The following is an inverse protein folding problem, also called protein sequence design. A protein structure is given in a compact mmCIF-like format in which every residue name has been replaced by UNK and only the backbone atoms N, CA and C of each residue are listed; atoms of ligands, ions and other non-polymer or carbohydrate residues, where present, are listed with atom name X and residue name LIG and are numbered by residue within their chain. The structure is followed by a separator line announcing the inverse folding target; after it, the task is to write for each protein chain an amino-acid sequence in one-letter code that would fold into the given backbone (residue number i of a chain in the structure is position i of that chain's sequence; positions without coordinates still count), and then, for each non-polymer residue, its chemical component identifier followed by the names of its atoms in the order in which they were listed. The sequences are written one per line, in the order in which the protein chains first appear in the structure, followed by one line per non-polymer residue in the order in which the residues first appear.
data_IF_377525912619
#
_entry.id   IF_377525912619
#
_cell.length_a   1.000
_cell.length_b   1.000
_cell.length_c   1.000
_cell.angle_alpha   90.00
_cell.angle_beta   90.00
_cell.angle_gamma   90.00
#
_symmetry.space_group_name_H-M   'P 1'
#
loop_
_entity.id
_entity.type
_entity.pdbx_description
1 polymer ?
#
# COMPACT_ATOMS: atom_id res chain seq x y z
N UNK A 1 11.41 -9.25 18.00
CA UNK A 1 11.25 -8.52 16.57
C UNK A 1 12.25 -8.14 16.24
N UNK A 2 12.73 -8.26 14.91
CA UNK A 2 13.54 -6.92 14.44
C UNK A 2 13.50 -5.96 13.82
N UNK A 3 11.87 -5.51 14.11
CA UNK A 3 11.09 -3.92 13.75
C UNK A 3 11.49 -3.29 14.77
N UNK A 4 11.66 -3.34 15.77
CA UNK A 4 11.96 -2.48 17.11
C UNK A 4 13.24 -2.04 17.34
N UNK A 5 14.27 -2.12 16.32
CA UNK A 5 15.77 -1.79 16.60
C UNK A 5 15.79 -0.77 15.29
N UNK A 6 14.97 -0.11 14.75
CA UNK A 6 14.16 0.68 13.82
C UNK A 6 14.70 1.54 14.18
N UNK A 7 15.57 2.83 13.90
CA UNK A 7 15.19 4.44 14.02
C UNK A 7 13.94 4.95 14.17
N UNK A 8 13.62 5.32 15.33
CA UNK A 8 11.88 5.90 15.27
C UNK A 8 12.30 7.52 15.68
N UNK A 9 13.14 7.79 15.68
CA UNK A 9 13.54 9.42 15.75
C UNK A 9 12.94 10.37 15.21
N UNK A 10 11.95 11.54 15.51
CA UNK A 10 12.04 12.56 14.33
C UNK A 10 13.27 13.28 13.76
N UNK A 11 12.96 13.64 12.74
CA UNK A 11 14.18 14.68 12.28
C UNK A 11 13.01 15.83 11.53
N UNK A 12 13.50 16.98 11.51
CA UNK A 12 12.83 17.73 11.12
C UNK A 12 13.21 18.22 9.50
N UNK A 13 12.51 17.80 8.45
CA UNK A 13 12.39 18.29 7.37
C UNK A 13 11.64 19.97 6.71
N UNK A 14 12.52 20.42 5.20
CA UNK A 14 11.47 21.23 5.12
C UNK A 14 10.97 20.87 3.49
N UNK A 15 9.59 21.03 3.26
CA UNK A 15 9.29 20.49 2.03
C UNK A 15 9.29 21.92 1.63
N UNK A 16 9.05 20.70 -0.13
CA UNK A 16 9.36 21.80 -1.31
C UNK A 16 8.05 23.02 -0.95
N UNK A 17 8.47 24.03 -1.62
CA UNK A 17 7.51 25.18 -2.19
C UNK A 17 6.61 24.76 -2.92
N UNK A 18 5.45 25.11 -2.88
CA UNK A 18 4.12 24.93 -4.22
C UNK A 18 4.94 25.47 -5.97
N UNK A 19 5.15 24.62 -6.34
CA UNK A 19 5.69 24.78 -7.95
C UNK A 19 4.53 24.23 -9.03
N UNK A 20 4.62 25.22 -10.08
CA UNK A 20 3.97 25.16 -11.30
C UNK A 20 4.36 23.63 -12.18
N UNK A 21 5.51 23.56 -11.74
CA UNK A 21 6.80 22.62 -12.76
C UNK A 21 5.94 20.98 -12.11
N UNK A 22 6.29 19.74 -13.24
CA UNK A 22 6.40 18.24 -12.41
C UNK A 22 7.70 18.57 -11.49
N UNK A 23 7.93 17.72 -10.28
CA UNK A 23 8.99 17.35 -9.78
C UNK A 23 9.50 15.32 -10.45
N UNK A 24 10.70 15.99 -9.96
CA UNK A 24 11.29 14.65 -10.21
C UNK A 24 10.47 13.00 -10.19
N UNK A 25 9.32 13.37 -8.97
CA UNK A 25 8.31 11.77 -8.63
C UNK A 25 7.12 12.34 -9.42
N UNK A 26 7.03 13.37 -10.35
CA UNK A 26 5.62 13.51 -11.18
C UNK A 26 6.00 14.10 -12.53
N UNK A 27 6.64 14.13 -13.41
CA UNK A 27 7.56 14.26 -14.22
C UNK A 27 6.50 12.90 -14.98
N UNK A 28 6.17 13.42 -16.06
CA UNK A 28 5.74 12.37 -17.11
C UNK A 28 7.00 10.87 -17.77
N UNK A 29 6.42 10.27 -17.55
CA UNK A 29 7.44 8.86 -17.61
C UNK A 29 7.99 8.95 -18.90
N UNK A 30 7.77 9.48 -19.84
CA UNK A 30 8.79 9.68 -21.31
C UNK A 30 9.76 10.93 -20.78
N UNK A 31 9.62 11.37 -20.16
CA UNK A 31 10.63 12.64 -19.83
C UNK A 31 11.52 12.14 -18.87
N UNK A 32 11.71 11.38 -18.33
CA UNK A 32 13.05 10.99 -17.74
C UNK A 32 12.48 9.81 -16.53
N UNK A 33 13.53 9.36 -14.98
CA UNK A 33 13.58 8.04 -14.72
C UNK A 33 12.49 8.30 -13.59
N UNK A 34 11.63 8.78 -13.62
CA UNK A 34 10.38 8.58 -12.72
C UNK A 34 10.15 7.15 -11.86
N UNK A 35 9.64 5.47 -12.89
CA UNK A 35 9.42 4.87 -12.19
C UNK A 35 10.53 4.51 -11.16
N UNK A 36 12.41 4.25 -12.00
CA UNK A 36 13.21 4.44 -10.76
C UNK A 36 13.39 4.93 -9.48
N UNK A 37 12.59 6.56 -9.55
CA UNK A 37 12.79 6.93 -8.26
C UNK A 37 11.74 7.09 -7.35
N UNK A 38 10.54 5.98 -7.76
CA UNK A 38 9.69 5.59 -6.93
C UNK A 38 10.04 3.93 -6.42
N UNK A 39 10.75 3.54 -7.61
CA UNK A 39 11.18 2.12 -6.92
C UNK A 39 12.63 2.42 -5.44
N UNK A 40 13.65 3.74 -5.46
CA UNK A 40 14.42 3.92 -4.76
C UNK A 40 13.52 4.59 -3.56
N UNK A 41 12.37 4.94 -3.76
CA UNK A 41 11.49 5.01 -2.30
C UNK A 41 10.94 3.85 -1.33
N UNK A 42 11.29 2.33 -2.47
CA UNK A 42 10.88 0.95 -1.67
C UNK A 42 9.29 0.63 -2.09
N UNK A 43 8.71 1.48 -3.02
CA UNK A 43 7.23 0.89 -3.79
C UNK A 43 7.81 -0.87 -3.97
N UNK A 44 8.58 -0.88 -4.03
CA UNK A 44 9.44 -2.37 -4.66
C UNK A 44 10.23 -2.89 -3.37
N UNK A 45 9.77 -2.51 -1.84
CA UNK A 45 10.48 -3.31 -0.81
C UNK A 45 9.96 -4.71 -0.58
N UNK A 46 8.73 -5.58 -1.13
CA UNK A 46 8.23 -6.68 -1.12
C UNK A 46 7.59 -6.60 0.46
N UNK A 47 7.41 -7.78 0.64
CA UNK A 47 7.02 -8.10 1.98
C UNK A 47 8.66 -8.72 2.69
N UNK A 48 7.87 -9.12 3.90
CA UNK A 48 9.17 -9.55 4.60
C UNK A 48 8.29 -10.73 5.85
N UNK A 49 9.00 -11.19 6.40
CA UNK A 49 8.73 -12.78 7.57
C UNK A 49 8.59 -11.76 8.98
N UNK A 50 8.12 -12.53 9.70
CA UNK A 50 7.74 -12.43 11.05
C UNK A 50 7.34 -13.89 11.82
N UNK A 51 8.05 -14.19 12.77
CA UNK A 51 7.99 -15.64 13.01
C UNK A 51 6.57 -15.59 13.72
N UNK A 52 5.99 -17.08 13.64
CA UNK A 52 4.75 -17.08 13.97
C UNK A 52 4.54 -17.28 15.29
N UNK A 53 5.92 -17.42 16.44
CA UNK A 53 6.42 -17.26 17.49
C UNK A 53 6.02 -15.91 18.17
N UNK A 54 6.37 -14.96 17.27
CA UNK A 54 6.24 -13.43 17.46
C UNK A 54 4.66 -12.60 17.07
N UNK A 55 4.11 -13.69 16.20
CA UNK A 55 2.78 -13.15 15.72
C UNK A 55 1.74 -12.33 17.23
N UNK A 56 1.68 -13.18 18.07
CA UNK A 56 0.66 -12.73 19.30
C UNK A 56 1.13 -11.33 19.56
N UNK A 57 2.52 -10.69 19.70
CA UNK A 57 3.21 -9.64 19.88
C UNK A 57 2.35 -8.53 19.11
N UNK A 58 2.15 -8.62 17.81
CA UNK A 58 1.21 -7.93 16.73
C UNK A 58 -0.18 -7.85 16.54
N UNK A 59 -0.71 -9.09 17.66
CA UNK A 59 -2.14 -9.30 17.34
C UNK A 59 -2.34 -9.70 16.11
N UNK A 60 -1.44 -10.91 15.84
CA UNK A 60 -1.49 -11.75 14.40
C UNK A 60 -2.36 -12.66 14.51
N UNK A 61 -3.24 -13.37 14.09
CA UNK A 61 -4.21 -14.67 14.02
C UNK A 61 -3.00 -15.45 13.13
N UNK A 62 -3.04 -17.03 13.46
CA UNK A 62 -2.30 -18.11 12.53
C UNK A 62 -4.13 -18.56 11.80
N UNK A 63 -5.28 -18.31 11.99
CA UNK A 63 -6.30 -18.76 11.32
C UNK A 63 -7.04 -17.85 9.96
N UNK A 64 -6.67 -16.29 10.49
CA UNK A 64 -6.66 -15.40 9.38
C UNK A 64 -5.36 -14.83 8.51
N UNK A 65 -4.54 -14.87 8.99
CA UNK A 65 -3.29 -14.17 8.31
C UNK A 65 -2.58 -15.10 8.04
N UNK A 66 -2.09 -15.03 6.90
CA UNK A 66 -1.43 -15.67 5.59
C UNK A 66 0.25 -16.29 6.66
N UNK A 67 0.07 -17.56 6.32
CA UNK A 67 1.89 -18.03 7.39
C UNK A 67 2.40 -19.35 5.87
N UNK A 68 3.52 -18.19 5.61
CA UNK A 68 4.65 -19.05 5.30
C UNK A 68 5.44 -20.28 5.75
N UNK A 69 5.39 -21.48 4.97
CA UNK A 69 5.48 -22.79 5.69
C UNK A 69 6.66 -22.91 6.35
N UNK A 70 7.64 -23.42 7.15
CA UNK A 70 8.67 -24.10 7.45
C UNK A 70 9.74 -24.15 6.67
N UNK A 71 9.14 -24.94 5.73
CA UNK A 71 9.81 -25.90 4.11
C UNK A 71 10.41 -25.15 3.45
N UNK A 72 9.57 -23.82 3.18
CA UNK A 72 9.88 -22.47 2.33
C UNK A 72 10.67 -21.81 2.90
N UNK A 73 10.16 -21.13 4.08
CA UNK A 73 11.25 -20.12 4.36
C UNK A 73 12.03 -20.71 5.81
N UNK A 74 12.25 -21.23 6.72
CA UNK A 74 13.00 -22.38 7.13
C UNK A 74 12.72 -22.07 8.45
N UNK A 75 11.44 -20.94 8.96
CA UNK A 75 10.31 -21.72 9.93
C UNK A 75 9.03 -20.95 9.83
N UNK A 76 7.91 -21.32 10.21
CA UNK A 76 6.79 -20.90 9.94
C UNK A 76 6.62 -19.33 10.60
N UNK A 77 6.27 -18.58 9.52
CA UNK A 77 6.59 -17.17 9.50
C UNK A 77 4.89 -16.23 9.09
N UNK A 78 4.46 -15.33 9.39
CA UNK A 78 3.61 -14.62 8.77
C UNK A 78 4.05 -13.89 7.52
N UNK A 79 3.41 -13.44 6.32
CA UNK A 79 4.11 -12.65 5.82
C UNK A 79 3.17 -11.57 5.59
N UNK A 80 4.51 -10.26 6.17
CA UNK A 80 3.86 -8.73 6.28
C UNK A 80 4.62 -8.03 5.41
N UNK A 81 4.31 -6.32 5.56
CA UNK A 81 4.52 -5.12 4.69
C UNK A 81 4.62 -4.23 5.47
N UNK A 82 5.64 -2.88 5.32
CA UNK A 82 5.66 -2.01 6.44
C UNK A 82 4.46 -1.11 5.67
N UNK A 83 3.81 -0.49 6.51
CA UNK A 83 2.52 0.08 6.34
C UNK A 83 2.83 1.40 5.29
N UNK A 84 4.11 2.49 5.97
CA UNK A 84 4.87 3.47 4.88
C UNK A 84 4.97 3.12 3.66
N UNK A 85 5.57 1.33 3.53
CA UNK A 85 5.86 1.54 1.73
C UNK A 85 4.74 0.96 1.05
N UNK A 86 3.41 0.40 1.93
CA UNK A 86 2.16 0.04 1.01
C UNK A 86 1.81 1.56 0.61
N UNK A 87 1.72 2.42 1.80
CA UNK A 87 1.09 3.73 1.23
C UNK A 87 1.96 3.91 0.13
N UNK A 88 3.31 4.36 0.00
CA UNK A 88 4.11 4.84 -1.35
C UNK A 88 3.38 4.02 -2.53
N UNK A 89 3.31 2.25 -2.35
CA UNK A 89 2.91 1.90 -3.59
C UNK A 89 1.29 2.19 -3.65
N UNK A 90 0.89 2.16 -2.79
CA UNK A 90 -0.73 2.69 -3.12
C UNK A 90 -0.47 4.39 -4.06
N UNK A 91 0.35 5.07 -3.53
CA UNK A 91 0.63 6.94 -4.33
C UNK A 91 1.06 6.37 -5.49
N UNK A 92 2.29 5.47 -5.39
CA UNK A 92 2.89 5.18 -6.83
C UNK A 92 1.40 4.41 -7.84
N UNK A 93 0.47 4.20 -7.30
CA UNK A 93 -0.65 3.32 -8.14
C UNK A 93 -1.46 4.60 -8.46
N UNK A 94 -1.56 5.16 -7.84
CA UNK A 94 -2.57 6.57 -7.93
C UNK A 94 -2.40 6.94 -9.51
N UNK A 95 -0.71 7.88 -8.98
CA UNK A 95 -0.04 8.35 -10.00
C UNK A 95 0.00 8.05 -11.52
N UNK A 96 0.46 6.65 -11.69
CA UNK A 96 0.17 5.85 -12.68
C UNK A 96 -1.10 6.11 -12.84
N UNK A 97 -2.23 5.71 -12.80
CA UNK A 97 -3.67 5.41 -13.14
C UNK A 97 -4.12 7.50 -12.93
N UNK A 98 -3.26 8.16 -13.07
CA UNK A 98 -3.50 9.35 -13.61
C UNK A 98 -4.05 9.61 -14.88
N UNK A 99 -5.05 10.57 -14.92
CA UNK A 99 -5.27 10.83 -16.54
C UNK A 99 -4.19 10.92 -17.36
N UNK A 100 -3.11 11.59 -17.25
CA UNK A 100 -2.18 12.12 -17.57
C UNK A 100 -0.98 11.13 -18.07
N UNK A 101 -1.40 10.06 -17.29
CA UNK A 101 0.07 9.27 -17.35
C UNK A 101 -0.69 7.70 -18.14
N UNK A 102 -2.24 7.95 -17.55
CA UNK A 102 -2.77 6.21 -17.58
C UNK A 102 -2.95 6.38 -19.31
N UNK A 103 -2.52 6.48 -20.17
CA UNK A 103 -2.97 6.17 -21.94
C UNK A 103 -1.01 5.70 -21.97
N UNK A 104 0.18 6.40 -21.88
CA UNK A 104 1.10 5.81 -21.58
C UNK A 104 1.62 4.66 -21.47
N UNK A 105 0.85 4.48 -19.34
CA UNK A 105 1.44 3.52 -18.80
C UNK A 105 0.63 1.99 -19.57
N UNK A 106 -0.59 1.93 -20.40
CA UNK A 106 -1.80 1.03 -21.24
C UNK A 106 -1.14 0.83 -22.17
N UNK A 107 -0.40 1.53 -22.89
CA UNK A 107 0.65 1.50 -24.39
C UNK A 107 1.93 1.00 -23.79
N UNK A 108 2.52 1.01 -22.72
CA UNK A 108 4.27 1.22 -22.70
C UNK A 108 4.49 0.05 -21.51
N UNK A 109 3.33 -0.65 -21.11
CA UNK A 109 3.69 -1.58 -19.91
C UNK A 109 3.49 -2.66 -20.33
N UNK A 110 3.11 -4.10 -19.96
CA UNK A 110 3.00 -5.17 -21.17
C UNK A 110 1.98 -5.83 -20.08
N UNK A 111 1.72 -5.34 -19.08
CA UNK A 111 0.85 -6.04 -17.79
C UNK A 111 -0.23 -4.81 -17.65
N UNK A 112 -2.00 -5.07 -17.30
CA UNK A 112 -3.15 -4.34 -16.86
C UNK A 112 -3.70 -5.13 -16.40
N UNK A 113 -4.31 -4.50 -15.13
CA UNK A 113 -5.09 -5.30 -14.15
C UNK A 113 -6.46 -5.26 -15.46
N UNK A 114 -7.73 -6.28 -15.20
CA UNK A 114 -9.03 -6.08 -15.78
C UNK A 114 -9.31 -4.55 -15.35
N UNK A 115 -10.14 -3.93 -16.14
CA UNK A 115 -10.72 -2.11 -15.81
C UNK A 115 -11.29 -2.21 -14.39
N UNK A 116 -12.25 -3.23 -14.12
CA UNK A 116 -12.77 -3.19 -12.63
C UNK A 116 -11.90 -3.41 -11.37
N UNK A 117 -10.51 -4.16 -11.94
CA UNK A 117 -9.45 -4.84 -10.55
C UNK A 117 -8.94 -3.37 -10.76
N UNK A 118 -9.08 -2.43 -11.71
CA UNK A 118 -7.88 -1.16 -11.90
C UNK A 118 -8.84 -0.14 -10.97
N UNK A 119 -10.32 -0.13 -11.00
CA UNK A 119 -11.00 0.77 -10.42
C UNK A 119 -10.93 0.38 -9.04
N UNK A 120 -11.23 -0.54 -8.55
CA UNK A 120 -11.18 -1.29 -7.51
C UNK A 120 -10.23 -1.04 -6.39
N UNK A 121 -9.03 -1.11 -7.36
CA UNK A 121 -7.25 -1.13 -6.54
C UNK A 121 -7.42 0.16 -6.20
N UNK A 122 -7.47 1.30 -7.36
CA UNK A 122 -7.18 2.68 -7.23
C UNK A 122 -8.46 3.44 -5.77
N UNK A 123 -9.37 2.60 -5.97
CA UNK A 123 -10.41 3.01 -4.68
C UNK A 123 -9.64 2.82 -3.56
N UNK A 124 -9.25 1.87 -3.35
CA UNK A 124 -8.71 1.24 -2.38
C UNK A 124 -7.28 1.77 -1.68
N UNK A 125 -6.35 2.52 -2.98
CA UNK A 125 -5.21 2.96 -2.80
C UNK A 125 -5.57 4.39 -2.04
N UNK A 126 -6.74 5.03 -2.61
CA UNK A 126 -7.43 6.33 -2.11
C UNK A 126 -7.81 6.29 -0.78
N UNK A 127 -8.43 5.20 -0.19
CA UNK A 127 -9.13 5.29 0.97
C UNK A 127 -7.82 5.13 2.13
N UNK A 128 -7.16 4.12 1.65
CA UNK A 128 -5.57 3.79 2.71
C UNK A 128 -4.56 5.09 2.88
N UNK A 129 -4.70 5.36 1.63
CA UNK A 129 -3.92 6.87 2.12
C UNK A 129 -4.40 8.13 2.37
N UNK A 130 -5.90 8.01 2.52
CA UNK A 130 -7.02 8.89 3.48
C UNK A 130 -6.36 8.32 5.22
N UNK A 131 -6.73 7.60 5.60
CA UNK A 131 -6.99 6.42 6.52
C UNK A 131 -5.70 7.24 7.29
N UNK A 132 -4.65 6.98 6.68
CA UNK A 132 -2.90 7.19 7.10
C UNK A 132 -3.01 8.62 7.75
N UNK A 133 -3.43 9.82 6.31
CA UNK A 133 -3.37 10.99 7.05
C UNK A 133 -4.33 11.21 7.85
N UNK A 134 -4.92 10.34 8.16
CA UNK A 134 -6.12 10.96 9.43
C UNK A 134 -5.69 10.04 10.68
N UNK A 135 -4.93 9.19 10.68
CA UNK A 135 -4.34 8.37 11.63
C UNK A 135 -2.99 9.49 12.19
N UNK A 136 -2.00 10.07 11.46
CA UNK A 136 -0.84 10.55 11.71
C UNK A 136 -1.07 11.83 12.15
N UNK A 137 -2.20 12.33 11.47
CA UNK A 137 -2.68 13.97 11.59
C UNK A 137 -1.75 14.73 12.44
N UNK A 138 -0.70 15.24 10.61
CA UNK A 138 0.24 16.32 10.86
C UNK A 138 -0.48 17.47 11.84
N UNK A 139 0.05 18.51 12.23
CA UNK A 139 -0.48 19.24 12.60
C UNK A 139 0.32 20.61 12.43
N UNK A 140 1.36 20.68 11.80
CA UNK A 140 1.79 22.02 11.36
C UNK A 140 1.09 22.54 10.07
N UNK A 141 1.30 24.05 11.51
CA UNK A 141 0.29 24.78 10.21
C UNK A 141 0.88 25.83 9.02
N UNK A 142 -0.36 25.98 8.01
CA UNK A 142 0.01 26.58 6.70
C UNK A 142 -0.14 27.42 6.79
N UNK A 143 0.85 29.05 6.95
CA UNK A 143 -0.13 30.26 6.63
C UNK A 143 0.00 30.65 5.12
N UNK A 144 -0.69 31.78 4.94
CA UNK A 144 -0.74 31.74 3.18
C UNK A 144 1.11 33.18 2.89
N UNK A 145 1.17 33.03 1.96
CA UNK A 145 1.96 34.20 1.19
C UNK A 145 1.53 34.61 0.11
N UNK A 146 2.20 35.83 -0.31
CA UNK A 146 1.38 36.20 -1.24
C UNK A 146 1.97 36.41 -3.03
N UNK A 147 1.80 36.11 -3.80
CA UNK A 147 2.35 35.48 -5.08
C UNK A 147 2.11 36.64 -5.79
N UNK A 148 1.59 38.04 -6.13
CA UNK A 148 1.80 38.50 -6.86
C UNK A 148 1.21 40.02 -5.94
N UNK A 149 1.40 41.30 -6.33
CA UNK A 149 0.89 42.61 -6.16
C UNK A 149 -0.73 43.17 -6.55
N UNK A 150 -1.54 41.92 -6.88
CA UNK A 150 -3.19 42.37 -7.06
C UNK A 150 -3.75 41.28 -6.33
N UNK A 151 -2.93 40.99 -5.24
CA UNK A 151 -3.41 40.41 -3.85
C UNK A 151 -4.03 38.99 -4.09
N UNK A 152 -2.97 38.22 -5.03
CA UNK A 152 -3.18 36.74 -4.75
C UNK A 152 -1.90 36.24 -3.66
N UNK A 153 -2.98 35.13 -3.43
CA UNK A 153 -2.33 34.44 -2.02
C UNK A 153 -2.41 32.64 -1.90
N UNK A 154 -1.25 32.18 -1.78
CA UNK A 154 -1.18 30.47 -1.59
C UNK A 154 -0.59 29.95 -0.11
N UNK A 155 -1.20 29.09 0.45
CA UNK A 155 -0.38 28.49 1.50
C UNK A 155 1.15 28.52 1.17
N UNK A 156 1.98 28.45 2.46
CA UNK A 156 2.96 28.20 2.79
C UNK A 156 3.34 26.60 2.78
N UNK A 157 3.61 26.31 1.76
CA UNK A 157 4.36 24.36 1.50
C UNK A 157 5.43 24.42 2.06
N UNK A 158 6.58 25.62 2.24
CA UNK A 158 7.85 25.55 2.20
C UNK A 158 7.84 25.35 3.83
N UNK A 159 7.76 24.40 4.63
CA UNK A 159 7.73 24.76 5.82
C UNK A 159 8.29 23.36 6.37
N UNK A 160 8.93 23.42 8.01
CA UNK A 160 9.56 22.39 8.77
C UNK A 160 8.28 21.35 9.12
N UNK A 161 8.34 20.16 9.10
CA UNK A 161 7.26 19.61 9.02
C UNK A 161 8.43 18.49 10.45
N UNK A 162 8.18 17.94 11.19
CA UNK A 162 8.59 16.28 12.54
C UNK A 162 8.46 15.15 11.60
N UNK A 163 9.01 14.40 11.27
CA UNK A 163 9.16 12.94 10.24
C UNK A 163 9.62 12.13 11.16
N UNK A 164 9.10 11.00 10.92
CA UNK A 164 9.77 9.59 11.41
C UNK A 164 10.80 9.68 10.27
N UNK A 165 11.75 9.33 10.67
CA UNK A 165 12.71 8.71 9.79
C UNK A 165 12.65 7.54 8.46
N UNK A 166 12.61 8.29 7.88
CA UNK A 166 11.70 7.64 6.36
C UNK A 166 13.05 6.55 6.12
N UNK A 167 14.16 6.80 5.93
CA UNK A 167 15.52 6.34 5.15
C UNK A 167 16.21 5.22 6.33
N UNK A 168 15.67 5.01 7.54
CA UNK A 168 16.19 3.84 8.40
C UNK A 168 14.88 2.69 8.29
N UNK A 169 13.64 3.03 8.00
CA UNK A 169 12.90 2.24 7.88
C UNK A 169 12.54 1.79 6.67
N UNK A 170 13.12 2.41 5.22
CA UNK A 170 13.54 1.87 4.08
C UNK A 170 14.78 0.52 4.00
N UNK A 171 15.81 1.46 4.58
CA UNK A 171 16.73 0.37 4.40
C UNK A 171 16.39 -0.74 4.93
N UNK A 172 16.05 -0.78 6.32
CA UNK A 172 15.35 -1.92 7.30
C UNK A 172 14.47 -2.71 6.48
N UNK A 173 13.54 -2.24 5.40
CA UNK A 173 12.39 -2.83 4.70
C UNK A 173 13.48 -4.25 3.74
N UNK A 174 14.24 -3.01 3.00
CA UNK A 174 15.11 -3.90 1.86
C UNK A 174 15.82 -5.12 2.54
N UNK A 175 16.35 -4.65 3.71
CA UNK A 175 17.65 -5.64 4.73
C UNK A 175 16.56 -7.03 5.04
N UNK A 176 15.23 -6.62 5.15
CA UNK A 176 14.79 -7.75 5.61
C UNK A 176 13.61 -8.55 4.75
N UNK A 177 13.91 -8.44 3.93
CA UNK A 177 12.86 -8.68 2.84
C UNK A 177 12.74 -10.29 2.78
N UNK A 178 11.73 -11.09 2.49
CA UNK A 178 11.90 -12.17 2.24
C UNK A 178 12.49 -13.29 1.05
N UNK A 179 12.97 -14.40 1.64
CA UNK A 179 13.93 -14.89 0.64
C UNK A 179 13.04 -15.16 -0.66
N UNK A 180 14.12 -15.75 -1.65
CA UNK A 180 13.78 -15.83 -3.16
C UNK A 180 12.67 -17.25 -2.66
N UNK A 181 12.99 -17.80 -2.37
CA UNK A 181 11.79 -19.41 -2.09
C UNK A 181 10.28 -18.81 -1.73
N UNK A 182 10.73 -17.81 -0.89
CA UNK A 182 9.22 -17.42 -0.36
C UNK A 182 8.57 -16.26 -1.39
N UNK A 183 9.30 -15.92 -1.64
CA UNK A 183 9.01 -15.08 -2.96
C UNK A 183 8.37 -15.74 -4.45
N UNK A 184 8.85 -16.91 -4.80
CA UNK A 184 8.32 -17.82 -5.44
C UNK A 184 7.28 -18.87 -5.27
N UNK A 185 6.55 -18.63 -4.01
CA UNK A 185 5.88 -19.94 -3.12
C UNK A 185 3.80 -19.85 -3.07
N UNK A 186 3.78 -20.25 -4.18
CA UNK A 186 2.06 -20.44 -4.14
C UNK A 186 1.21 -20.32 -2.77
N UNK A 187 0.78 -19.06 -2.47
CA UNK A 187 -0.02 -20.01 -1.04
C UNK A 187 -1.44 -20.47 -1.61
N UNK A 188 -1.65 -21.60 -0.66
CA UNK A 188 -3.02 -22.41 -0.67
C UNK A 188 -3.43 -22.53 0.45
N UNK A 189 -5.18 -21.72 0.55
CA UNK A 189 -5.19 -21.77 1.99
C UNK A 189 -5.70 -23.34 2.27
N UNK A 190 -4.99 -23.76 4.09
CA UNK A 190 -5.42 -24.98 4.61
C UNK A 190 -6.80 -24.63 4.88
N UNK A 191 -7.48 -25.98 5.66
CA UNK A 191 -8.78 -26.61 5.61
C UNK A 191 -9.18 -25.79 6.59
N UNK A 192 -8.80 -25.52 8.19
CA UNK A 192 -8.53 -24.17 9.42
C UNK A 192 -8.67 -22.74 8.90
N UNK A 193 -8.62 -22.34 7.65
CA UNK A 193 -7.83 -20.97 7.56
C UNK A 193 -9.28 -19.98 7.15
N UNK A 194 -9.63 -19.01 8.08
CA UNK A 194 -10.51 -18.35 7.95
C UNK A 194 -10.44 -17.28 6.43
N UNK A 195 -11.12 -17.57 5.44
CA UNK A 195 -11.50 -17.15 4.29
C UNK A 195 -11.97 -15.98 4.51
N UNK A 196 -11.07 -14.41 4.03
CA UNK A 196 -11.79 -12.85 4.43
C UNK A 196 -12.67 -12.98 2.65
N UNK A 197 -14.10 -12.64 2.33
CA UNK A 197 -14.88 -12.36 1.51
C UNK A 197 -14.64 -10.93 1.08
N UNK A 198 -14.33 -10.35 0.48
CA UNK A 198 -14.12 -9.09 -0.57
C UNK A 198 -15.64 -9.04 -0.96
N UNK A 199 -16.12 -7.66 -0.46
CA UNK A 199 -17.17 -7.17 -1.78
C UNK A 199 -16.89 -7.08 -3.07
N UNK A 200 -17.49 -7.46 -4.00
CA UNK A 200 -17.54 -7.15 -5.21
C UNK A 200 -16.26 -7.52 -6.02
N UNK A 201 -15.82 -8.56 -5.18
CA UNK A 201 -14.42 -9.34 -5.72
C UNK A 201 -15.08 -10.35 -6.57
N UNK A 202 -16.22 -11.15 -6.58
CA UNK A 202 -16.52 -12.42 -7.23
C UNK A 202 -17.11 -12.51 -8.31
N UNK A 203 -18.10 -10.83 -8.21
CA UNK A 203 -18.59 -10.09 -9.29
C UNK A 203 -17.59 -10.02 -10.33
N UNK A 204 -16.87 -9.08 -10.02
CA UNK A 204 -15.46 -9.33 -11.50
C UNK A 204 -14.87 -10.46 -11.67
N UNK A 205 -14.18 -11.18 -10.71
CA UNK A 205 -13.96 -12.50 -11.23
C UNK A 205 -14.77 -13.83 -10.83
N UNK A 206 -15.85 -13.82 -11.76
CA UNK A 206 -16.87 -15.37 -11.46
C UNK A 206 -15.91 -16.35 -11.36
N UNK A 207 -14.96 -16.33 -12.44
CA UNK A 207 -14.34 -17.39 -12.35
C UNK A 207 -14.02 -17.73 -11.36
N UNK A 208 -13.63 -17.58 -10.01
CA UNK A 208 -12.63 -17.32 -8.92
C UNK A 208 -14.04 -17.73 -7.89
N UNK A 209 -15.13 -17.72 -8.31
CA UNK A 209 -15.71 -17.68 -6.98
C UNK A 209 -16.44 -19.34 -6.76
N UNK A 210 -15.59 -19.76 -5.63
CA UNK A 210 -15.59 -21.12 -4.82
C UNK A 210 -16.58 -21.55 -4.12
N UNK A 211 -16.89 -22.26 -3.47
CA UNK A 211 -17.95 -22.65 -2.14
C UNK A 211 -17.54 -22.26 -1.07
N UNK A 212 -16.33 -22.28 -0.45
CA UNK A 212 -15.56 -21.86 0.71
C UNK A 212 -15.53 -20.41 0.93
N UNK A 213 -15.96 -19.80 -0.25
CA UNK A 213 -15.80 -18.22 -0.21
C UNK A 213 -17.69 -17.90 -0.15
N UNK A 214 -18.38 -18.72 -0.33
CA UNK A 214 -19.58 -18.37 0.32
C UNK A 214 -20.17 -18.23 1.93
N UNK A 215 -20.63 -17.38 2.43
CA UNK A 215 -21.32 -17.48 3.16
C UNK A 215 -22.22 -18.96 3.12
N UNK A 216 -22.17 -19.10 4.44
CA UNK A 216 -23.06 -20.54 4.60
C UNK A 216 -24.38 -20.18 4.60
N UNK A 217 -25.10 -19.56 3.16
CA UNK A 217 -26.13 -19.11 3.33
C UNK A 217 -27.65 -20.57 3.69
N UNK A 218 -27.59 -20.85 5.13
CA UNK A 218 -28.24 -21.87 5.68
C UNK A 218 -29.47 -20.73 6.03
N UNK A 219 -30.70 -20.86 5.61
CA UNK A 219 -32.29 -20.65 5.95
C UNK A 219 -33.03 -20.09 5.09
N UNK A 220 -34.01 -21.12 4.16
CA UNK A 220 -35.08 -21.27 4.47
C UNK A 220 -36.33 -20.31 5.16
N UNK A 221 -36.72 -19.29 4.70
CA UNK A 221 -37.53 -18.57 5.42
C UNK A 221 -39.06 -18.21 4.13
N UNK A 222 -39.34 -19.28 4.00
CA UNK A 222 -40.60 -18.93 2.66
C UNK A 222 -41.25 -18.08 3.82
N UNK A 223 -41.75 -16.75 3.11
CA UNK A 223 -42.42 -15.58 3.70
C UNK A 223 -43.35 -15.57 2.32
N UNK A 224 -43.99 -16.51 2.27
CA UNK A 224 -45.32 -15.47 1.34
C UNK A 224 -46.46 -14.86 2.04
N UNK A 225 -46.52 -13.65 1.78
CA UNK A 225 -47.58 -13.29 2.30
C UNK A 225 -48.21 -11.58 1.00
N UNK A 226 -49.11 -12.68 0.43
CA UNK A 226 -50.07 -12.02 -0.68
C UNK A 226 -50.21 -10.79 -0.87
#
# INVERSE_FOLDING_TARGET
SPIRTIDRSFHTETFNAFNYTSSRYTEHPSEGDVDARWDALGVDSGHFLVPVSEGDKYGFDKNRHVIMPEEVVGQESYIVSLDVMHHLHCLDTLRIALWYNREWYLENTGGHASHAVHVAHTNHCLDAIRERIMCLSDVTFLPSIWIDREGWILPDFEREHKCHNFDAVREWAYANQMPEAGRNYTFIAGPDAELTTLPGFYDEYPERKNKDHMPMVGGEEHHQHQ
#
